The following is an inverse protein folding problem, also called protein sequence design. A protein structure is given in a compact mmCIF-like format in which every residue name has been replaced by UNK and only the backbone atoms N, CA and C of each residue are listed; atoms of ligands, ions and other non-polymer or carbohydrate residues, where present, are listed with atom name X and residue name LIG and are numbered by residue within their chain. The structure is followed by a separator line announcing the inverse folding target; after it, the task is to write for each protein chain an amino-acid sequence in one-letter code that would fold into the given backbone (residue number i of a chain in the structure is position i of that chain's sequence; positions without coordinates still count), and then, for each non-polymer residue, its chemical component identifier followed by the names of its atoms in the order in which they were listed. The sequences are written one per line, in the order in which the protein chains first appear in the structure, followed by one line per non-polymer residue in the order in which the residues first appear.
data_IF_145521010305
#
_entry.id   IF_145521010305
#
_cell.length_a   1.000
_cell.length_b   1.000
_cell.length_c   1.000
_cell.angle_alpha   90.00
_cell.angle_beta   90.00
_cell.angle_gamma   90.00
#
_symmetry.space_group_name_H-M   'P 1'
#
loop_
_entity.id
_entity.type
_entity.pdbx_description
1 polymer ?
#
# COMPACT_ATOMS: atom_id res chain seq x y z
N UNK A 1 28.03 -16.77 -10.32
CA UNK A 1 26.66 -16.65 -10.27
C UNK A 1 26.46 -15.79 -9.19
N UNK A 2 25.58 -14.78 -9.04
CA UNK A 2 25.67 -13.49 -7.84
C UNK A 2 24.83 -14.56 -6.78
N UNK A 3 25.21 -14.77 -5.47
CA UNK A 3 24.98 -15.21 -4.37
C UNK A 3 23.15 -14.77 -4.50
N UNK A 4 22.02 -15.96 -4.59
CA UNK A 4 20.38 -14.87 -4.34
C UNK A 4 20.04 -16.18 -3.17
N UNK A 5 19.56 -14.93 -2.23
CA UNK A 5 18.89 -15.92 -1.26
C UNK A 5 17.17 -16.04 -1.81
N UNK A 6 16.07 -16.85 -0.94
CA UNK A 6 15.32 -17.61 -1.23
C UNK A 6 14.39 -17.91 -0.40
N UNK A 7 12.89 -17.30 -0.51
CA UNK A 7 12.23 -17.71 1.33
C UNK A 7 11.50 -19.12 0.08
N UNK A 8 11.29 -20.24 1.24
CA UNK A 8 10.61 -21.62 1.22
C UNK A 8 9.79 -21.08 2.46
N UNK A 9 8.16 -21.47 1.88
CA UNK A 9 7.61 -21.77 3.12
C UNK A 9 7.74 -23.33 3.07
N UNK A 10 7.84 -23.52 4.56
CA UNK A 10 8.05 -24.51 5.09
C UNK A 10 6.86 -26.05 4.54
N UNK A 11 6.89 -26.81 4.17
CA UNK A 11 5.72 -27.86 4.20
C UNK A 11 5.03 -28.38 5.19
N UNK A 12 5.32 -28.21 6.34
CA UNK A 12 4.21 -28.71 7.72
C UNK A 12 3.83 -27.59 7.94
N UNK A 13 3.77 -26.34 7.39
CA UNK A 13 2.39 -25.15 7.46
C UNK A 13 1.46 -25.86 7.20
N UNK A 14 2.15 -26.55 5.50
CA UNK A 14 0.68 -26.82 4.67
C UNK A 14 -0.59 -27.99 5.21
N UNK A 15 0.53 -28.83 5.79
CA UNK A 15 -0.39 -30.14 6.84
C UNK A 15 -1.00 -29.59 8.29
N UNK A 16 -0.16 -29.02 8.42
CA UNK A 16 -0.61 -27.80 10.37
C UNK A 16 -1.81 -27.31 9.47
N UNK A 17 -1.90 -26.33 8.17
CA UNK A 17 -3.29 -26.13 7.98
C UNK A 17 -4.40 -26.90 7.60
N UNK A 18 -4.35 -28.19 6.62
CA UNK A 18 -5.03 -29.28 6.14
C UNK A 18 -5.35 -29.78 7.62
N UNK A 19 -4.98 -30.04 8.91
CA UNK A 19 -5.04 -30.08 10.45
C UNK A 19 -6.38 -29.48 10.91
N UNK A 20 -6.78 -28.21 10.23
CA UNK A 20 -6.99 -26.97 11.09
C UNK A 20 -6.62 -26.38 11.77
N UNK A 21 -5.27 -26.52 11.68
CA UNK A 21 -4.73 -24.86 12.25
C UNK A 21 -4.63 -23.71 12.32
N UNK A 22 -4.78 -22.58 12.94
CA UNK A 22 -4.96 -21.27 12.79
C UNK A 22 -3.81 -20.78 11.76
N UNK A 23 -4.10 -20.58 10.74
CA UNK A 23 -3.24 -19.46 9.55
C UNK A 23 -3.46 -17.82 9.52
N UNK A 24 -2.58 -17.75 10.48
CA UNK A 24 -2.60 -16.13 10.65
C UNK A 24 -1.98 -15.70 9.63
N UNK A 25 -1.55 -13.71 9.80
CA UNK A 25 -0.71 -13.09 8.92
C UNK A 25 0.85 -13.61 9.03
N UNK A 26 1.58 -13.33 8.20
CA UNK A 26 3.14 -13.80 8.35
C UNK A 26 3.62 -12.55 8.30
N UNK A 27 4.52 -11.66 8.55
CA UNK A 27 5.67 -10.63 8.45
C UNK A 27 6.46 -10.67 7.60
N UNK A 28 5.69 -10.47 6.12
CA UNK A 28 6.89 -11.46 4.59
C UNK A 28 7.61 -9.92 4.57
N UNK A 29 6.93 -8.22 4.87
CA UNK A 29 8.17 -7.74 5.13
C UNK A 29 9.21 -7.75 5.43
N UNK A 30 8.96 -8.08 6.98
CA UNK A 30 9.85 -8.37 7.95
C UNK A 30 10.78 -9.53 7.16
N UNK A 31 10.61 -10.74 6.93
CA UNK A 31 11.40 -11.45 6.40
C UNK A 31 12.54 -11.32 5.16
N UNK A 32 11.34 -10.03 4.20
CA UNK A 32 12.16 -9.95 3.19
C UNK A 32 13.21 -9.30 3.09
N UNK A 33 12.73 -7.76 4.16
CA UNK A 33 13.90 -7.23 4.86
C UNK A 33 15.15 -7.69 4.96
N UNK A 34 14.94 -9.02 5.94
CA UNK A 34 16.10 -9.46 6.62
C UNK A 34 16.86 -9.88 5.17
N UNK A 35 16.25 -10.69 4.44
CA UNK A 35 16.72 -11.33 3.01
C UNK A 35 17.67 -10.19 2.08
N UNK A 36 17.35 -9.17 2.21
CA UNK A 36 17.37 -8.66 1.18
C UNK A 36 18.91 -7.82 1.63
N UNK A 37 18.93 -7.16 3.83
CA UNK A 37 20.06 -6.77 4.18
C UNK A 37 20.88 -7.72 3.82
N UNK A 38 20.91 -9.33 4.22
CA UNK A 38 22.00 -10.07 4.12
C UNK A 38 22.78 -10.47 2.80
N UNK A 39 21.66 -9.91 1.55
CA UNK A 39 22.30 -10.16 0.33
C UNK A 39 22.85 -9.06 0.07
N UNK A 40 22.65 -7.89 0.24
CA UNK A 40 23.53 -6.39 0.13
C UNK A 40 24.55 -6.30 0.75
N UNK A 41 25.14 -6.73 2.62
CA UNK A 41 25.74 -7.19 3.16
C UNK A 41 26.86 -8.46 2.33
N UNK A 42 26.58 -9.54 1.56
CA UNK A 42 27.46 -10.50 1.18
C UNK A 42 27.68 -10.38 -0.48
N UNK A 43 27.22 -9.21 -0.53
CA UNK A 43 27.58 -8.30 -2.06
C UNK A 43 28.46 -7.08 -2.10
N UNK A 44 28.54 -6.49 -0.94
CA UNK A 44 29.18 -5.50 -0.69
C UNK A 44 28.71 -4.21 -1.17
N UNK A 45 26.93 -4.27 -1.24
CA UNK A 45 26.55 -3.58 -2.00
C UNK A 45 25.59 -2.37 -0.44
N UNK A 46 25.36 -1.33 -0.75
CA UNK A 46 24.33 -0.18 -0.43
C UNK A 46 23.67 -0.38 1.14
N UNK A 47 23.23 0.16 1.45
CA UNK A 47 21.66 -0.32 2.52
C UNK A 47 20.36 -0.37 1.47
N UNK A 48 20.07 -1.29 2.17
CA UNK A 48 18.40 -1.87 1.17
C UNK A 48 17.61 -0.83 1.35
N UNK A 49 17.12 -0.28 0.44
CA UNK A 49 16.20 1.25 0.26
C UNK A 49 14.84 0.28 -0.15
N UNK A 50 13.40 0.13 0.95
CA UNK A 50 12.05 0.04 0.41
C UNK A 50 11.61 1.26 0.24
N UNK A 51 10.44 0.95 -0.25
CA UNK A 51 9.08 2.53 -0.73
C UNK A 51 7.98 1.55 0.50
N UNK A 52 7.93 1.50 1.67
CA UNK A 52 7.29 1.65 2.34
C UNK A 52 7.14 3.04 3.02
N UNK A 53 5.81 3.22 2.83
CA UNK A 53 5.16 4.64 2.81
C UNK A 53 4.73 5.00 3.99
N UNK A 54 4.14 6.46 4.78
CA UNK A 54 3.53 6.61 6.08
C UNK A 54 2.19 5.73 6.42
N UNK A 55 1.11 5.65 5.08
CA UNK A 55 0.09 4.95 5.53
C UNK A 55 0.45 3.58 5.77
N UNK A 56 1.18 3.11 6.23
CA UNK A 56 1.42 1.33 6.30
C UNK A 56 1.43 1.40 7.66
N UNK A 57 1.95 2.64 8.32
CA UNK A 57 2.20 2.50 9.97
C UNK A 57 0.63 2.78 10.76
N UNK A 58 -0.75 3.50 9.80
CA UNK A 58 -2.18 3.48 10.22
C UNK A 58 -2.70 1.82 10.58
N UNK A 59 -3.67 1.94 11.47
CA UNK A 59 -3.75 0.37 12.52
C UNK A 59 -5.36 -0.09 11.11
N UNK A 60 -5.72 -1.05 10.87
CA UNK A 60 -6.88 -1.39 10.74
C UNK A 60 -8.09 -1.11 11.48
N UNK A 61 -7.56 -1.46 12.73
CA UNK A 61 -9.01 -1.28 14.07
C UNK A 61 -8.20 -1.07 15.15
N UNK A 62 -8.84 -1.01 16.36
CA UNK A 62 -7.97 -1.45 17.35
C UNK A 62 -9.50 -2.40 18.10
N UNK A 63 -8.84 -3.43 18.75
CA UNK A 63 -9.71 -4.73 19.20
C UNK A 63 -9.06 -4.53 21.14
N UNK A 64 -9.96 -4.80 21.45
CA UNK A 64 -9.54 -4.83 23.18
C UNK A 64 -8.78 -4.03 23.58
N UNK A 65 -8.46 -2.59 22.92
CA UNK A 65 -7.69 -1.69 23.10
C UNK A 65 -6.36 -1.83 22.76
N UNK A 66 -6.43 -2.54 21.66
CA UNK A 66 -5.54 -3.08 20.86
C UNK A 66 -5.07 -2.21 19.58
N UNK A 67 -4.20 -1.61 19.09
CA UNK A 67 -4.34 -1.26 17.53
C UNK A 67 -3.93 -2.49 17.00
N UNK A 68 -4.72 -2.92 15.99
CA UNK A 68 -4.41 -4.30 15.02
C UNK A 68 -3.85 -3.69 13.55
N UNK A 69 -2.62 -3.87 13.24
CA UNK A 69 -1.79 -3.27 12.14
C UNK A 69 -1.17 -4.45 10.74
N UNK A 70 -2.64 -4.60 9.86
CA UNK A 70 -2.11 -5.84 8.81
C UNK A 70 -1.14 -5.32 8.32
N UNK A 71 -0.74 -4.32 8.12
CA UNK A 71 0.80 -4.19 7.39
C UNK A 71 2.08 -3.51 8.74
N UNK A 72 1.78 -3.85 9.54
CA UNK A 72 2.90 -3.38 10.64
C UNK A 72 3.92 -3.43 10.78
N UNK A 73 4.06 -4.50 10.01
CA UNK A 73 6.15 -4.65 9.21
C UNK A 73 6.66 -4.32 8.35
N UNK A 74 5.78 -2.80 7.97
CA UNK A 74 5.81 -1.85 6.91
C UNK A 74 5.60 -0.76 7.75
N UNK A 75 5.46 -0.83 8.77
CA UNK A 75 5.26 0.60 9.39
C UNK A 75 6.43 1.23 10.01
N UNK A 76 6.49 2.47 10.65
CA UNK A 76 8.06 3.01 11.20
C UNK A 76 8.29 2.45 12.18
N UNK A 77 7.50 1.96 13.06
CA UNK A 77 7.86 1.11 14.40
C UNK A 77 8.52 0.02 14.05
N UNK A 78 8.07 -0.80 12.88
CA UNK A 78 9.03 -2.04 12.74
C UNK A 78 10.39 -2.10 11.85
N UNK A 79 10.12 -0.77 11.20
CA UNK A 79 11.38 -0.38 10.73
C UNK A 79 12.83 0.30 11.70
N UNK A 80 12.17 0.77 12.98
CA UNK A 80 12.42 1.09 13.94
C UNK A 80 13.80 -0.01 14.73
N UNK A 81 12.51 -1.06 15.03
CA UNK A 81 13.04 -2.12 15.32
C UNK A 81 13.83 -2.80 14.70
N UNK A 82 14.11 -3.41 13.51
CA UNK A 82 14.23 -3.78 12.89
C UNK A 82 16.17 -3.45 12.70
N UNK A 83 16.41 -1.92 12.71
CA UNK A 83 17.46 -1.27 12.58
C UNK A 83 18.22 -1.66 13.31
N UNK A 84 17.32 -1.35 14.63
CA UNK A 84 18.13 -1.72 16.17
C UNK A 84 18.12 -3.54 15.89
N UNK A 85 17.82 -3.87 16.26
CA UNK A 85 18.11 -5.48 15.87
C UNK A 85 19.50 -5.24 15.23
N UNK A 86 19.23 -5.08 13.62
CA UNK A 86 20.55 -5.17 12.58
C UNK A 86 22.10 -4.40 13.23
N UNK A 87 21.21 -3.16 13.99
CA UNK A 87 22.72 -2.77 14.56
C UNK A 87 23.28 -3.87 16.01
N UNK A 88 22.30 -4.01 16.66
CA UNK A 88 23.03 -4.91 18.02
C UNK A 88 23.44 -6.10 17.44
N UNK A 89 22.99 -7.08 16.58
CA UNK A 89 23.04 -8.20 16.57
C UNK A 89 24.03 -8.66 15.26
N UNK A 90 24.47 -7.23 14.04
CA UNK A 90 25.00 -7.60 13.05
C UNK A 90 26.07 -6.50 12.81
N UNK A 91 25.94 -5.68 13.81
CA UNK A 91 27.32 -4.56 13.81
C UNK A 91 27.02 -3.50 12.47
N UNK A 92 25.20 -3.55 11.71
CA UNK A 92 25.53 -3.30 11.05
C UNK A 92 24.34 -1.30 11.15
N UNK A 93 25.39 -0.60 10.76
CA UNK A 93 24.79 0.92 10.51
C UNK A 93 24.08 1.79 9.24
N UNK A 94 22.47 1.74 9.54
CA UNK A 94 22.20 2.29 8.81
C UNK A 94 21.56 1.67 7.41
N UNK A 95 21.77 -0.12 7.37
CA UNK A 95 21.45 -1.15 6.44
C UNK A 95 20.35 -0.72 5.37
N UNK A 96 19.46 -0.31 5.96
CA UNK A 96 18.17 -0.97 5.87
C UNK A 96 17.08 0.46 6.06
N UNK A 97 16.34 1.20 5.28
CA UNK A 97 15.38 2.06 5.03
C UNK A 97 14.15 2.47 4.43
N UNK A 98 13.57 3.00 4.73
CA UNK A 98 12.13 3.41 3.50
C UNK A 98 11.94 4.50 2.51
N UNK A 99 12.36 5.10 1.51
CA UNK A 99 12.63 6.04 1.15
C UNK A 99 11.09 7.08 0.64
N UNK A 100 10.22 6.07 0.79
CA UNK A 100 8.85 6.94 0.52
C UNK A 100 7.77 7.46 2.32
N UNK A 101 8.86 6.67 3.24
CA UNK A 101 8.69 6.30 4.39
C UNK A 101 7.77 7.61 4.91
N UNK A 102 8.06 9.39 4.11
CA UNK A 102 7.17 10.25 4.73
C UNK A 102 5.77 10.72 4.00
N UNK A 103 5.75 9.73 2.83
CA UNK A 103 4.58 10.15 1.51
C UNK A 103 3.59 8.82 2.28
N UNK A 104 2.07 9.39 1.87
CA UNK A 104 0.91 8.59 1.50
C UNK A 104 0.99 7.76 0.71
N UNK A 105 0.04 6.79 0.91
CA UNK A 105 -0.39 6.02 -0.30
C UNK A 105 -0.37 6.76 -1.96
N UNK A 106 -1.54 7.88 -1.42
CA UNK A 106 -2.14 8.75 -2.81
C UNK A 106 -1.08 9.69 -2.87
N UNK A 107 -0.29 9.87 -1.88
CA UNK A 107 0.63 11.14 -2.74
C UNK A 107 1.49 10.37 -3.90
N UNK A 108 1.95 9.22 -3.06
CA UNK A 108 2.66 7.86 -3.97
C UNK A 108 1.92 7.70 -5.67
N UNK A 109 0.86 7.80 -5.39
CA UNK A 109 -0.49 7.32 -6.77
C UNK A 109 -0.06 9.02 -7.56
N UNK A 110 -0.28 9.91 -6.88
CA UNK A 110 -0.09 11.41 -7.82
C UNK A 110 0.93 11.05 -8.73
N UNK A 111 2.37 11.47 -7.95
CA UNK A 111 3.56 10.74 -8.35
C UNK A 111 4.02 9.61 -9.31
N UNK A 112 3.40 8.45 -8.98
CA UNK A 112 3.36 7.46 -10.21
C UNK A 112 2.24 8.08 -11.04
N UNK A 113 0.98 8.73 -11.50
CA UNK A 113 0.95 9.22 -12.35
C UNK A 113 1.05 9.93 -13.57
N UNK A 114 2.80 10.41 -13.47
CA UNK A 114 3.07 11.37 -13.98
C UNK A 114 4.39 10.27 -15.07
N UNK A 115 4.45 8.96 -14.72
CA UNK A 115 5.54 8.20 -15.35
C UNK A 115 4.30 7.17 -15.95
N UNK A 116 4.37 7.03 -17.48
CA UNK A 116 3.63 6.11 -17.80
C UNK A 116 4.64 4.54 -18.45
N UNK A 117 5.28 4.85 -18.23
CA UNK A 117 6.92 3.75 -18.50
C UNK A 117 6.64 2.24 -17.93
N UNK A 118 5.54 2.06 -17.01
CA UNK A 118 5.19 1.20 -15.81
C UNK A 118 3.59 0.65 -16.40
N UNK A 119 2.93 1.28 -17.27
CA UNK A 119 1.71 1.03 -17.49
C UNK A 119 1.30 -0.68 -17.55
N UNK A 120 2.06 -0.99 -18.42
CA UNK A 120 2.15 -2.73 -18.61
C UNK A 120 2.02 -3.51 -17.96
N UNK A 121 3.39 -3.29 -17.16
CA UNK A 121 3.69 -4.31 -15.54
C UNK A 121 3.14 -3.57 -14.48
N UNK A 122 2.76 -2.71 -13.87
CA UNK A 122 2.58 -2.18 -12.65
C UNK A 122 1.16 -3.17 -12.09
N UNK A 123 1.05 -3.94 -11.22
CA UNK A 123 0.56 -4.80 -10.48
C UNK A 123 0.65 -4.41 -8.86
N UNK A 124 -0.72 -4.53 -8.14
CA UNK A 124 -0.86 -4.84 -6.69
C UNK A 124 -1.92 -5.29 -6.38
N UNK A 125 -2.31 -6.14 -7.02
CA UNK A 125 -3.72 -7.26 -6.75
C UNK A 125 -3.11 -7.92 -6.24
N UNK A 126 -3.70 -8.68 -4.94
CA UNK A 126 -3.44 -9.71 -4.02
C UNK A 126 -3.51 -10.89 -4.79
N UNK A 127 -4.81 -10.93 -5.72
CA UNK A 127 -5.44 -12.38 -6.17
C UNK A 127 -4.16 -12.53 -7.45
N UNK A 128 -3.27 -11.74 -7.84
CA UNK A 128 -2.33 -11.83 -8.97
C UNK A 128 -1.22 -12.80 -8.04
N UNK A 129 -0.67 -12.87 -6.92
CA UNK A 129 0.15 -13.39 -6.21
C UNK A 129 -0.33 -14.17 -4.89
N UNK A 130 -1.76 -15.19 -5.47
CA UNK A 130 -2.16 -16.31 -4.82
C UNK A 130 -1.34 -17.57 -4.96
N UNK A 131 -0.99 -18.59 -4.20
CA UNK A 131 -0.36 -19.48 -4.87
C UNK A 131 -0.91 -20.73 -5.10
N UNK A 132 -2.06 -20.76 -5.59
CA UNK A 132 -3.15 -21.38 -6.29
C UNK A 132 -4.17 -20.50 -7.08
N UNK A 133 -4.22 -20.65 -8.35
CA UNK A 133 -5.38 -19.88 -9.07
C UNK A 133 -4.93 -18.25 -9.01
N UNK A 134 -3.79 -18.24 -9.18
CA UNK A 134 -3.78 -16.34 -9.30
C UNK A 134 -4.20 -15.97 -11.04
N UNK A 135 -4.64 -14.07 -10.25
CA UNK A 135 -4.84 -13.86 -11.77
C UNK A 135 -3.44 -13.38 -12.87
N UNK A 136 -3.98 -12.99 -13.84
CA UNK A 136 -2.54 -12.75 -14.71
C UNK A 136 -1.95 -11.08 -14.26
N UNK A 137 -3.14 -9.99 -14.00
CA UNK A 137 -2.50 -9.08 -13.18
C UNK A 137 -3.94 -8.16 -12.06
N UNK A 138 -4.61 -7.88 -12.62
CA UNK A 138 -5.78 -7.20 -11.88
C UNK A 138 -7.08 -8.08 -12.00
N UNK A 139 -7.76 -8.61 -10.63
CA UNK A 139 -8.66 -9.15 -10.32
C UNK A 139 -10.22 -8.66 -10.61
N UNK A 140 -9.80 -6.80 -10.84
CA UNK A 140 -10.62 -5.84 -10.66
C UNK A 140 -11.89 -5.99 -9.65
N UNK A 141 -11.50 -6.72 -8.34
CA UNK A 141 -12.59 -7.40 -7.44
C UNK A 141 -12.27 -7.02 -6.07
N UNK A 142 -10.79 -6.93 -5.59
CA UNK A 142 -10.59 -6.82 -4.34
C UNK A 142 -10.27 -5.43 -3.81
N UNK A 143 -10.15 -5.47 -2.56
CA UNK A 143 -10.67 -4.49 -2.01
C UNK A 143 -9.02 -3.28 -2.39
N UNK A 144 -7.97 -4.09 -2.68
CA UNK A 144 -6.58 -3.59 -3.47
C UNK A 144 -6.43 -3.12 -4.90
N UNK A 145 -7.52 -3.87 -5.79
CA UNK A 145 -7.91 -3.10 -6.67
C UNK A 145 -8.26 -1.60 -6.58
N UNK A 146 -9.60 -1.99 -6.09
CA UNK A 146 -10.57 -0.71 -5.57
C UNK A 146 -9.93 0.61 -4.95
N UNK A 147 -8.86 0.55 -3.98
CA UNK A 147 -7.93 0.52 -3.95
C UNK A 147 -6.96 1.80 -4.56
N UNK A 148 -6.24 0.87 -4.96
CA UNK A 148 -5.47 1.79 -6.39
C UNK A 148 -6.03 2.17 -7.24
N UNK A 149 -6.72 1.57 -7.96
CA UNK A 149 -7.86 2.46 -9.22
C UNK A 149 -8.30 3.99 -8.40
N UNK A 150 -9.01 4.01 -7.07
CA UNK A 150 -9.36 5.34 -6.72
C UNK A 150 -7.94 6.35 -6.49
N UNK A 151 -7.08 5.70 -6.17
CA UNK A 151 -6.04 6.53 -5.85
C UNK A 151 -5.36 7.19 -7.01
N UNK A 152 -5.33 6.13 -7.91
CA UNK A 152 -4.41 6.77 -9.47
C UNK A 152 -5.52 7.34 -10.18
N UNK A 153 -7.22 7.47 -10.04
CA UNK A 153 -7.99 7.98 -10.84
C UNK A 153 -8.25 9.29 -10.68
N UNK A 154 -7.45 10.25 -9.84
CA UNK A 154 -7.52 11.62 -9.97
C UNK A 154 -6.41 11.94 -11.08
N UNK A 155 -5.79 11.51 -11.03
CA UNK A 155 -4.18 12.14 -11.41
C UNK A 155 -4.13 11.05 -12.98
N UNK A 156 -4.60 10.47 -13.68
CA UNK A 156 -5.17 9.81 -14.95
C UNK A 156 -5.99 10.41 -15.53
N UNK A 157 -6.38 9.98 -16.58
CA UNK A 157 -7.02 10.09 -17.89
C UNK A 157 -7.43 8.89 -17.51
N UNK A 158 -9.05 8.72 -17.44
CA UNK A 158 -10.10 7.81 -17.37
C UNK A 158 -9.61 6.35 -18.85
N UNK A 159 -8.97 6.59 -19.86
CA UNK A 159 -8.61 5.94 -21.08
C UNK A 159 -7.34 5.22 -20.61
N UNK A 160 -6.55 5.71 -20.06
CA UNK A 160 -5.14 4.81 -19.09
C UNK A 160 -5.49 4.58 -18.21
N UNK A 161 -6.29 4.82 -17.34
CA UNK A 161 -6.46 3.83 -16.22
C UNK A 161 -7.10 2.66 -16.08
N UNK A 162 -7.96 2.53 -17.11
CA UNK A 162 -8.63 1.78 -17.70
C UNK A 162 -8.34 0.61 -18.87
N UNK A 163 -7.13 0.86 -19.49
CA UNK A 163 -6.08 0.11 -20.15
C UNK A 163 -5.27 -0.54 -18.94
N UNK A 164 -5.02 0.31 -17.96
CA UNK A 164 -4.04 -0.25 -16.99
C UNK A 164 -4.77 -1.60 -16.70
N UNK A 165 -6.16 -1.34 -15.55
CA UNK A 165 -7.02 -2.41 -15.62
C UNK A 165 -7.51 -3.50 -16.46
N UNK A 166 -7.60 -3.15 -17.44
CA UNK A 166 -8.85 -3.60 -18.45
C UNK A 166 -9.67 -3.47 -18.15
N UNK A 167 -10.33 -2.57 -17.25
CA UNK A 167 -11.54 -2.41 -17.04
C UNK A 167 -11.91 -0.87 -16.25
N UNK A 168 -13.19 -0.23 -16.25
CA UNK A 168 -13.60 0.75 -15.50
C UNK A 168 -14.26 0.48 -13.99
N UNK A 169 -14.00 0.64 -13.26
CA UNK A 169 -14.29 0.18 -11.80
C UNK A 169 -15.31 1.02 -11.02
N UNK A 170 -15.08 2.87 -11.45
CA UNK A 170 -16.20 3.05 -11.27
C UNK A 170 -17.27 3.46 -11.93
N UNK A 171 -17.39 2.78 -13.18
CA UNK A 171 -18.48 2.64 -14.14
C UNK A 171 -19.40 1.46 -13.48
N UNK A 172 -18.70 0.41 -12.65
CA UNK A 172 -19.38 -0.78 -12.42
C UNK A 172 -20.17 -0.60 -10.69
N UNK A 173 -21.38 -0.52 -10.74
CA UNK A 173 -22.20 0.09 -9.76
C UNK A 173 -22.05 -1.51 -8.94
N UNK A 174 -21.72 -2.42 -9.28
CA UNK A 174 -21.46 -3.88 -8.35
C UNK A 174 -20.27 -3.79 -6.99
N UNK A 175 -19.27 -2.54 -7.55
CA UNK A 175 -18.27 -2.01 -6.67
C UNK A 175 -18.58 -1.35 -5.75
N UNK A 176 -19.64 -0.65 -5.35
CA UNK A 176 -19.56 0.28 -4.57
C UNK A 176 -20.06 -0.25 -3.37
N UNK A 177 -20.69 -1.43 -2.63
CA UNK A 177 -20.08 -1.76 -1.33
C UNK A 177 -19.34 -1.87 -0.87
N UNK A 178 -18.21 -2.27 -1.82
CA UNK A 178 -16.79 -2.56 -1.76
C UNK A 178 -15.58 -1.05 -1.79
N UNK A 179 -16.38 -0.16 -2.06
CA UNK A 179 -15.98 0.96 -1.95
C UNK A 179 -15.98 1.82 -0.96
N UNK A 180 -17.36 1.32 -0.30
CA UNK A 180 -17.86 2.04 0.76
C UNK A 180 -17.50 1.29 2.11
N UNK A 181 -16.60 0.18 1.94
CA UNK A 181 -15.51 -0.25 3.17
C UNK A 181 -14.22 0.77 3.27
N UNK A 182 -13.63 1.06 2.25
CA UNK A 182 -12.76 2.17 1.98
C UNK A 182 -12.56 3.10 2.16
N UNK A 183 -13.65 3.74 2.37
CA UNK A 183 -14.13 5.05 2.55
C UNK A 183 -14.72 4.89 4.21
N UNK A 184 -14.68 3.76 5.05
CA UNK A 184 -14.57 3.69 6.56
C UNK A 184 -16.56 4.05 6.93
N UNK A 185 -17.01 3.71 5.09
CA UNK A 185 -18.66 4.17 5.52
C UNK A 185 -18.98 2.89 6.23
N UNK A 186 -18.19 1.72 5.71
CA UNK A 186 -19.24 0.19 6.32
C UNK A 186 -17.65 -0.48 7.07
N UNK A 187 -18.03 -0.79 8.22
CA UNK A 187 -17.12 -1.50 8.92
C UNK A 187 -15.86 -1.00 9.10
N UNK A 188 -14.63 -1.81 9.07
CA UNK A 188 -13.49 -1.22 9.05
C UNK A 188 -12.37 -1.74 8.18
N UNK A 189 -11.01 -0.82 8.23
CA UNK A 189 -9.68 -0.92 7.07
C UNK A 189 -9.68 -2.11 6.77
N UNK A 190 -9.72 -2.55 5.21
CA UNK A 190 -9.61 -4.06 5.03
C UNK A 190 -8.43 -4.54 5.81
N UNK A 191 -8.67 -5.87 5.94
CA UNK A 191 -7.22 -6.53 6.19
C UNK A 191 -6.47 -6.96 5.10
N UNK A 192 -6.09 -5.98 4.26
CA UNK A 192 -5.35 -5.67 2.79
C UNK A 192 -4.00 -4.58 3.38
N UNK A 193 -3.87 -4.33 2.26
CA UNK A 193 -2.59 -3.33 2.01
C UNK A 193 -3.05 -2.25 1.37
N UNK A 194 -4.05 -1.80 1.78
CA UNK A 194 -4.78 -0.47 1.31
C UNK A 194 -4.15 1.03 1.88
N UNK A 195 -4.30 1.57 1.70
CA UNK A 195 -3.99 3.27 2.02
C UNK A 195 -5.32 3.51 3.21
N UNK A 196 -5.00 4.81 3.84
CA UNK A 196 -6.15 5.24 5.18
C UNK A 196 -7.69 5.53 4.01
N UNK A 197 -8.46 5.72 5.29
CA UNK A 197 -9.53 6.06 5.18
C UNK A 197 -9.75 7.58 4.44
N UNK A 198 -9.11 8.66 4.87
CA UNK A 198 -8.79 10.07 4.86
C UNK A 198 -8.35 9.91 3.24
N UNK A 199 -7.53 9.32 2.85
CA UNK A 199 -6.80 9.11 1.48
C UNK A 199 -7.88 8.71 0.30
N UNK A 200 -9.29 7.90 0.70
CA UNK A 200 -9.93 7.49 -0.09
C UNK A 200 -11.23 8.13 -0.33
N UNK A 201 -11.09 9.24 0.87
CA UNK A 201 -11.92 10.31 0.59
C UNK A 201 -11.61 11.18 0.03
N UNK A 202 -9.91 11.75 0.04
CA UNK A 202 -9.52 12.89 -0.31
C UNK A 202 -9.97 12.15 -2.24
N UNK A 203 -9.44 11.35 -2.28
CA UNK A 203 -9.42 10.58 -3.57
C UNK A 203 -10.73 10.90 -4.12
N UNK A 204 -12.07 10.48 -3.73
CA UNK A 204 -13.12 10.64 -4.07
C UNK A 204 -13.55 12.45 -4.44
N UNK A 205 -13.11 13.02 -2.73
CA UNK A 205 -13.07 14.80 -3.10
C UNK A 205 -12.90 15.05 -4.79
N UNK A 206 -11.76 14.65 -5.25
CA UNK A 206 -11.11 15.33 -6.15
C UNK A 206 -12.19 14.70 -7.59
N UNK A 207 -11.97 13.33 -7.68
CA UNK A 207 -13.31 12.89 -8.40
C UNK A 207 -14.62 13.30 -8.72
N UNK A 208 -15.29 13.81 -7.78
CA UNK A 208 -16.20 14.87 -7.94
C UNK A 208 -16.27 15.61 -8.07
N UNK A 209 -15.32 16.46 -8.87
CA UNK A 209 -15.01 17.56 -9.25
C UNK A 209 -14.48 17.59 -10.59
N UNK A 210 -13.98 16.28 -11.24
CA UNK A 210 -13.90 15.69 -12.32
C UNK A 210 -14.93 15.72 -13.61
N UNK A 211 -14.85 16.22 -14.81
CA UNK A 211 -15.70 15.66 -15.88
C UNK A 211 -15.74 14.45 -16.24
N UNK A 212 -14.99 13.80 -15.87
CA UNK A 212 -14.47 12.74 -16.54
C UNK A 212 -14.76 11.16 -15.72
N UNK A 213 -15.15 11.95 -14.25
CA UNK A 213 -15.62 10.98 -12.98
C UNK A 213 -16.71 11.16 -12.16
N UNK A 214 -16.95 12.56 -11.96
CA UNK A 214 -17.79 12.86 -11.41
C UNK A 214 -19.66 12.11 -11.58
N UNK A 215 -19.62 12.20 -12.98
CA UNK A 215 -20.69 11.09 -13.49
C UNK A 215 -20.54 9.60 -13.38
N UNK A 216 -19.84 8.89 -13.05
CA UNK A 216 -19.70 7.42 -13.19
C UNK A 216 -20.73 6.83 -11.73
N UNK A 217 -21.35 6.12 -12.15
CA UNK A 217 -22.29 5.57 -10.97
C UNK A 217 -21.76 5.29 -9.08
N UNK A 218 -20.59 4.89 -9.31
CA UNK A 218 -19.32 4.68 -7.75
C UNK A 218 -19.34 5.54 -7.46
N UNK A 219 -18.78 6.87 -8.21
CA UNK A 219 -18.61 8.14 -7.50
C UNK A 219 -20.27 8.85 -6.73
N UNK A 220 -20.87 8.90 -7.73
CA UNK A 220 -22.32 9.58 -7.69
C UNK A 220 -23.09 8.76 -6.10
N UNK A 221 -22.78 7.40 -6.21
CA UNK A 221 -23.41 6.97 -5.04
C UNK A 221 -22.59 7.05 -3.83
N UNK A 222 -21.06 7.07 -3.59
CA UNK A 222 -20.22 7.64 -2.73
C UNK A 222 -20.25 8.81 -2.06
N UNK A 223 -20.30 9.64 -3.11
CA UNK A 223 -20.31 10.90 -2.78
C UNK A 223 -22.18 11.32 -2.33
N UNK A 224 -23.02 10.85 -2.72
CA UNK A 224 -24.07 11.07 -1.54
C UNK A 224 -24.20 9.97 -0.43
N UNK A 225 -22.96 8.54 -0.22
CA UNK A 225 -23.29 8.25 1.08
C UNK A 225 -22.27 9.03 1.98
N UNK A 226 -21.41 9.87 1.98
CA UNK A 226 -20.59 10.73 2.83
C UNK A 226 -21.02 11.72 3.70
N UNK A 227 -20.81 11.47 4.94
CA UNK A 227 -21.43 12.95 5.48
C UNK A 227 -20.17 14.31 5.35
N UNK A 228 -21.08 15.34 5.89
CA UNK A 228 -20.45 16.72 5.65
C UNK A 228 -19.17 16.77 6.54
N UNK A 229 -19.41 16.10 7.49
CA UNK A 229 -17.72 15.96 8.69
C UNK A 229 -17.07 15.31 7.78
N UNK A 230 -17.14 14.50 6.97
CA UNK A 230 -16.17 13.50 6.11
C UNK A 230 -15.41 14.25 5.10
N UNK A 231 -16.12 15.38 4.80
CA UNK A 231 -15.53 16.21 3.29
C UNK A 231 -15.11 17.53 3.70
N UNK A 232 -15.46 18.07 5.23
CA UNK A 232 -14.29 19.19 6.10
C UNK A 232 -12.94 18.71 6.12
N UNK A 233 -12.98 17.42 6.57
CA UNK A 233 -11.81 16.60 7.09
C UNK A 233 -10.58 16.52 5.96
N UNK A 234 -11.59 16.06 4.77
CA UNK A 234 -10.91 15.56 3.62
C UNK A 234 -10.22 17.15 2.85
N UNK A 235 -10.62 18.38 3.30
CA UNK A 235 -10.04 19.62 2.81
C UNK A 235 -9.04 20.52 3.56
N UNK A 236 -9.14 20.08 5.11
CA UNK A 236 -7.81 20.23 5.41
C UNK A 236 -6.75 19.00 5.20
N UNK A 237 -6.68 18.05 4.76
CA UNK A 237 -6.03 16.93 4.78
C UNK A 237 -4.69 17.49 4.38
N UNK A 238 -3.55 16.21 5.05
CA UNK A 238 -2.39 16.43 4.53
C UNK A 238 -1.30 15.34 4.01
N UNK A 239 -2.28 14.96 3.44
CA UNK A 239 -2.10 13.73 2.72
C UNK A 239 -0.85 14.03 1.36
N UNK A 240 -1.03 15.20 0.96
CA UNK A 240 -0.25 15.41 0.02
C UNK A 240 0.95 16.12 0.36
N UNK A 241 1.10 16.06 1.81
CA UNK A 241 2.21 16.83 2.24
C UNK A 241 3.34 15.64 3.28
N UNK A 242 4.18 15.42 2.53
CA UNK A 242 5.72 14.82 3.36
C UNK A 242 5.47 15.40 4.61
N UNK A 243 5.28 14.23 5.56
CA UNK A 243 5.65 14.07 7.04
C UNK A 243 6.00 13.21 8.07
N UNK A 244 5.59 13.40 9.02
CA UNK A 244 5.84 12.03 9.94
C UNK A 244 7.56 10.84 10.39
N UNK A 245 7.62 10.48 11.20
CA UNK A 245 9.00 10.06 11.63
C UNK A 245 9.62 9.56 10.59
N UNK A 246 11.23 9.44 9.85
CA UNK A 246 11.40 8.57 9.10
C UNK A 246 12.78 7.99 9.51
N UNK A 247 13.76 7.44 8.87
CA UNK A 247 14.69 6.88 9.05
C UNK A 247 15.99 6.91 7.60
N UNK A 248 15.44 8.00 6.69
CA UNK A 248 16.51 7.97 5.59
C UNK A 248 17.16 8.64 6.05
N UNK A 249 18.15 7.90 5.68
CA UNK A 249 19.85 8.99 5.74
C UNK A 249 20.41 9.70 4.66
N UNK A 250 20.75 11.12 5.11
CA UNK A 250 21.02 12.36 4.73
C UNK A 250 21.44 12.05 3.38
N UNK A 251 22.32 11.17 3.12
CA UNK A 251 22.79 10.99 1.10
C UNK A 251 21.54 10.92 0.17
N UNK A 252 20.75 10.18 0.78
CA UNK A 252 19.42 9.56 0.39
C UNK A 252 18.11 10.97 0.66
N UNK A 253 18.62 11.33 1.69
CA UNK A 253 17.12 12.69 1.68
C UNK A 253 17.00 13.37 0.24
N UNK A 254 18.25 13.80 -0.47
CA UNK A 254 18.04 14.30 -1.98
C UNK A 254 17.25 13.49 -3.14
N UNK A 255 16.97 11.97 -2.75
CA UNK A 255 16.62 11.72 -3.93
C UNK A 255 14.91 11.85 -3.46
N UNK A 256 13.97 12.05 -2.35
CA UNK A 256 13.21 12.22 -2.17
C UNK A 256 13.08 13.44 -2.37
N UNK A 257 13.57 14.54 -2.26
CA UNK A 257 13.66 16.44 -2.57
C UNK A 257 13.38 15.88 -4.12
N UNK A 258 14.05 15.12 -4.93
CA UNK A 258 13.66 15.12 -6.13
C UNK A 258 12.63 14.33 -6.66
N UNK A 259 11.30 13.99 -5.76
CA UNK A 259 10.22 12.95 -6.29
C UNK A 259 9.23 14.06 -5.91
N UNK A 260 9.40 15.25 -5.24
CA UNK A 260 8.00 16.09 -4.80
C UNK A 260 8.28 17.30 -4.74
#
# INVERSE_FOLDING_TARGET
MPLAARRRLDPVLFDLNAAGARNGHIPVTAINSLIAVATAVLHGLGPVVMSNERSASDPNLVWQGHEINHQWSKGVEAEGLLRAALAEHAGLTEPYFSLLRSLSELHIARLFAEIDRYDAVVTSCNAAFKLRDASERWCRNCPKCRFVFLAMAPFMSRERLTGIFGGDLLADESQTAGYRELLGVDGHKPFECVGEVEESVVALSLLAQQDQWRDAPVVKALVAALPDTAWQAASTSDVFTPGGPNFVPAPYAKALTALT
#
